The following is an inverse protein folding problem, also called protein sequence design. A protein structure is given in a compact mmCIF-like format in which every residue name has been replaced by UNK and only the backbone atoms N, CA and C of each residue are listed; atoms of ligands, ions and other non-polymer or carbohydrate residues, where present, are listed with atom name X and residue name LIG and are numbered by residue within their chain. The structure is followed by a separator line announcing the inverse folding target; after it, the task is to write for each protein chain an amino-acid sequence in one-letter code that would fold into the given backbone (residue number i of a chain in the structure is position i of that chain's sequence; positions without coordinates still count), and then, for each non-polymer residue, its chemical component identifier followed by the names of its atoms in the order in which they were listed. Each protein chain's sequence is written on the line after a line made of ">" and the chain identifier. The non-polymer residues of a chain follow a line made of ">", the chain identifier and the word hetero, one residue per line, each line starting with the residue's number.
data_IF_897025138806
#
_entry.id   IF_897025138806
#
_cell.length_a   1.000
_cell.length_b   1.000
_cell.length_c   1.000
_cell.angle_alpha   90.00
_cell.angle_beta   90.00
_cell.angle_gamma   90.00
#
_symmetry.space_group_name_H-M   'P 1'
#
loop_
_entity.id
_entity.type
_entity.pdbx_description
1 polymer ?
#
# COMPACT_ATOMS: atom_id res chain seq x y z
N UNK A 1 22.26 2.33 8.62
CA UNK A 1 21.18 2.65 7.76
C UNK A 1 20.57 1.57 7.73
N UNK A 2 19.34 1.42 7.45
CA UNK A 2 18.12 0.31 7.57
C UNK A 2 18.15 0.34 5.78
N UNK A 3 18.68 -0.14 5.21
CA UNK A 3 18.24 -0.64 4.18
C UNK A 3 17.06 -0.95 3.60
N UNK A 4 16.10 -0.40 3.80
CA UNK A 4 14.61 -0.67 3.51
C UNK A 4 14.60 -1.47 1.73
N UNK A 5 14.66 -2.67 1.79
CA UNK A 5 14.31 -3.41 0.65
C UNK A 5 13.73 -2.57 -0.43
N UNK A 6 13.73 -1.94 -1.32
CA UNK A 6 13.44 -1.24 -2.77
C UNK A 6 13.35 -2.28 -3.54
N UNK A 7 11.86 -2.85 -3.22
CA UNK A 7 11.97 -3.89 -4.42
C UNK A 7 11.19 -2.98 -6.27
N UNK A 8 12.18 -3.11 -6.73
CA UNK A 8 11.96 -2.89 -8.07
C UNK A 8 11.09 -3.46 -8.54
N UNK A 9 9.68 -3.02 -9.23
CA UNK A 9 8.92 -4.23 -9.46
C UNK A 9 8.87 -4.39 -10.99
N UNK A 10 9.55 -3.61 -11.59
CA UNK A 10 10.56 -4.58 -12.78
C UNK A 10 11.44 -6.21 -12.75
N UNK A 11 11.41 -6.49 -11.34
CA UNK A 11 12.53 -7.65 -11.31
C UNK A 11 11.33 -8.59 -10.35
N UNK A 12 9.90 -8.48 -10.88
CA UNK A 12 8.85 -9.50 -10.52
C UNK A 12 8.04 -10.16 -11.38
N UNK A 13 8.58 -11.43 -11.83
CA UNK A 13 8.07 -11.82 -12.35
C UNK A 13 6.27 -11.62 -12.80
N UNK A 14 5.61 -11.68 -13.90
CA UNK A 14 4.35 -11.49 -14.16
C UNK A 14 3.61 -12.43 -13.41
N UNK A 15 3.71 -13.55 -13.34
CA UNK A 15 2.96 -14.57 -12.03
C UNK A 15 2.56 -14.45 -11.04
N UNK A 16 4.19 -13.46 -10.08
CA UNK A 16 4.07 -12.97 -8.91
C UNK A 16 3.18 -11.34 -8.74
N UNK A 17 2.87 -10.79 -9.87
CA UNK A 17 2.67 -9.27 -9.90
C UNK A 17 1.55 -9.68 -10.27
N UNK A 18 0.77 -10.59 -10.55
CA UNK A 18 -0.95 -11.39 -10.89
C UNK A 18 -0.77 -12.16 -9.72
N UNK A 19 -0.61 -12.59 -8.68
CA UNK A 19 -0.79 -13.02 -7.44
C UNK A 19 -0.54 -12.07 -6.26
N UNK A 20 -0.07 -11.10 -6.44
CA UNK A 20 0.07 -10.27 -5.47
C UNK A 20 -1.10 -8.88 -5.75
N UNK A 21 -1.69 -8.94 -7.23
CA UNK A 21 -2.55 -8.26 -7.28
C UNK A 21 -3.95 -8.74 -7.20
N UNK A 22 -3.90 -10.11 -7.59
CA UNK A 22 -5.63 -10.40 -7.09
C UNK A 22 -5.03 -11.07 -5.27
N UNK A 23 -4.31 -10.84 -4.40
CA UNK A 23 -4.23 -10.37 -3.25
C UNK A 23 -4.67 -9.29 -2.63
N UNK A 24 -3.86 -7.75 -2.97
CA UNK A 24 -4.72 -6.59 -2.78
C UNK A 24 -6.21 -6.45 -3.22
N UNK A 25 -6.31 -6.81 -4.18
CA UNK A 25 -8.16 -6.76 -4.19
C UNK A 25 -8.90 -7.96 -3.35
N UNK A 26 -8.12 -9.02 -2.99
CA UNK A 26 -9.44 -9.69 -2.13
C UNK A 26 -8.71 -8.91 -0.76
N UNK A 27 -7.86 -8.04 -0.63
CA UNK A 27 -7.51 -7.61 0.97
C UNK A 27 -8.23 -6.42 0.74
N UNK A 28 -8.63 -5.11 -0.24
CA UNK A 28 -9.11 -4.16 -0.33
C UNK A 28 -11.09 -4.87 -0.30
N UNK A 29 -11.55 -6.22 -0.73
CA UNK A 29 -13.03 -6.31 -0.59
C UNK A 29 -13.32 -6.45 0.77
N UNK A 30 -12.13 -7.17 1.78
CA UNK A 30 -12.40 -8.10 2.88
C UNK A 30 -12.56 -6.94 3.49
N UNK A 31 -11.61 -5.68 3.10
CA UNK A 31 -11.79 -4.17 4.25
C UNK A 31 -13.11 -2.91 4.01
N UNK A 32 -13.71 -3.23 2.73
CA UNK A 32 -14.89 -2.52 2.65
C UNK A 32 -15.83 -3.42 2.96
N UNK A 33 -16.11 -4.79 3.31
CA UNK A 33 -17.03 -5.36 3.66
C UNK A 33 -17.04 -5.10 5.10
N UNK A 34 -16.53 -4.66 5.77
CA UNK A 34 -16.53 -4.33 7.14
C UNK A 34 -17.35 -3.00 7.68
N UNK A 35 -17.88 -2.77 8.72
CA UNK A 35 -18.55 -1.49 8.68
C UNK A 35 -17.64 -0.90 9.50
N UNK A 36 -17.72 0.53 8.80
CA UNK A 36 -17.20 1.73 8.41
C UNK A 36 -15.36 1.76 7.81
N UNK A 37 -15.32 0.27 7.30
CA UNK A 37 -14.29 -0.23 6.42
C UNK A 37 -13.49 0.95 5.35
N UNK A 38 -14.53 0.97 4.81
CA UNK A 38 -13.88 2.38 3.57
C UNK A 38 -13.99 3.53 4.51
N UNK A 39 -14.16 3.79 5.48
CA UNK A 39 -13.30 5.16 6.59
C UNK A 39 -12.42 4.83 7.07
N UNK A 40 -12.24 4.00 7.71
CA UNK A 40 -10.52 3.03 7.55
C UNK A 40 -9.71 3.09 6.56
N UNK A 41 -9.72 2.35 5.27
CA UNK A 41 -8.72 3.30 4.34
C UNK A 41 -8.71 4.83 3.62
N UNK A 42 -9.63 5.35 3.77
CA UNK A 42 -9.15 6.94 3.47
C UNK A 42 -8.61 7.77 5.17
N UNK A 43 -8.90 7.02 5.65
CA UNK A 43 -7.94 7.36 7.12
C UNK A 43 -6.53 6.95 7.11
N UNK A 44 -6.50 5.85 6.50
CA UNK A 44 -4.82 5.48 6.60
C UNK A 44 -4.65 5.69 5.23
N UNK A 45 -4.70 6.23 4.51
CA UNK A 45 -4.78 6.86 3.11
C UNK A 45 -4.34 7.89 3.54
N UNK A 46 -4.77 9.01 4.29
CA UNK A 46 -4.18 10.35 4.65
C UNK A 46 -3.36 10.47 5.33
N UNK A 47 -3.22 9.35 6.44
CA UNK A 47 -1.96 9.41 7.37
C UNK A 47 -0.76 8.94 6.30
N UNK A 48 -1.09 7.90 5.46
CA UNK A 48 -0.15 7.65 4.89
C UNK A 48 0.74 8.87 3.95
N UNK A 49 -0.41 9.98 3.59
CA UNK A 49 0.08 11.03 2.47
C UNK A 49 0.89 11.97 3.17
N UNK A 50 0.58 12.27 4.85
CA UNK A 50 1.17 13.03 5.34
C UNK A 50 2.20 13.04 6.03
N UNK A 51 2.78 11.09 6.03
CA UNK A 51 4.16 10.55 6.58
C UNK A 51 5.52 11.17 5.21
N UNK A 52 4.44 10.96 3.86
CA UNK A 52 5.22 10.86 2.63
C UNK A 52 5.78 12.40 2.19
N UNK A 53 4.97 13.24 2.61
CA UNK A 53 4.56 14.72 3.01
C UNK A 53 5.78 15.60 3.79
N UNK A 54 5.65 14.50 4.99
CA UNK A 54 6.68 14.91 5.80
C UNK A 54 8.32 14.85 5.58
N UNK A 55 8.13 13.35 4.87
CA UNK A 55 9.78 12.74 4.21
C UNK A 55 10.32 13.89 3.34
N UNK A 56 9.67 14.84 2.76
CA UNK A 56 9.86 15.87 1.59
C UNK A 56 10.45 17.02 1.84
N UNK A 57 10.20 17.43 3.10
CA UNK A 57 10.85 18.39 3.93
C UNK A 57 11.38 18.53 4.48
N UNK A 58 13.13 17.46 4.38
CA UNK A 58 13.98 17.26 4.83
C UNK A 58 15.23 17.13 3.75
N UNK A 59 14.94 17.62 2.39
CA UNK A 59 16.26 18.05 1.64
C UNK A 59 16.51 19.41 1.63
#
# INVERSE_FOLDING_TARGET
>A
MDSIPHIHLDEISPETAKMLARGCKQLYLNIIAMPNGRAILDAEWEAYQQRKKGENKND
#
